data_IF_928262612962
#
_entry.id   IF_928262612962
#
_cell.length_a   1.000
_cell.length_b   1.000
_cell.length_c   1.000
_cell.angle_alpha   90.00
_cell.angle_beta   90.00
_cell.angle_gamma   90.00
#
_symmetry.space_group_name_H-M   'P 1'
#
loop_
_entity.id
_entity.type
_entity.pdbx_description
1 polymer ?
#
# COMPACT_ATOMS: atom_id res chain seq x y z
N UNK A 1 -52.55 -21.74 -7.58
CA UNK A 1 -52.77 -20.58 -8.63
C UNK A 1 -51.40 -20.88 -9.49
N UNK A 2 -51.13 -21.43 -10.83
CA UNK A 2 -51.23 -21.49 -12.13
C UNK A 2 -49.86 -20.20 -12.35
N UNK A 3 -49.37 -20.50 -13.06
CA UNK A 3 -48.64 -20.06 -14.90
C UNK A 3 -48.20 -19.44 -14.75
N UNK A 4 -47.28 -19.54 -15.56
CA UNK A 4 -46.94 -19.70 -17.16
C UNK A 4 -45.12 -19.75 -17.35
N UNK A 5 -44.94 -20.64 -17.97
CA UNK A 5 -44.17 -21.23 -19.45
C UNK A 5 -43.89 -19.97 -20.10
N UNK A 6 -42.40 -20.30 -20.36
CA UNK A 6 -42.78 -21.57 -21.73
C UNK A 6 -41.96 -20.29 -22.94
N UNK A 7 -40.86 -20.66 -23.60
CA UNK A 7 -40.22 -21.47 -24.55
C UNK A 7 -39.63 -20.34 -26.05
N UNK A 8 -38.32 -20.16 -26.34
CA UNK A 8 -38.15 -20.01 -28.02
C UNK A 8 -37.11 -20.90 -28.15
N UNK A 9 -36.97 -21.57 -28.85
CA UNK A 9 -35.95 -22.04 -29.97
C UNK A 9 -36.28 -21.49 -31.07
N UNK A 10 -35.11 -21.00 -31.98
CA UNK A 10 -35.12 -20.69 -33.63
C UNK A 10 -33.56 -20.98 -33.81
N UNK A 11 -33.29 -21.64 -34.51
CA UNK A 11 -33.34 -22.29 -35.99
C UNK A 11 -31.52 -21.02 -36.51
N UNK A 12 -30.27 -21.57 -37.03
CA UNK A 12 -29.78 -22.13 -38.43
C UNK A 12 -29.57 -20.88 -39.06
N UNK A 13 -28.70 -21.71 -39.71
CA UNK A 13 -28.27 -20.93 -41.31
C UNK A 13 -26.95 -19.90 -41.37
N UNK A 14 -25.64 -19.93 -41.23
CA UNK A 14 -25.29 -19.96 -42.52
C UNK A 14 -24.62 -18.93 -43.60
N UNK A 15 -23.37 -18.55 -43.99
CA UNK A 15 -23.09 -18.11 -45.02
C UNK A 15 -22.06 -17.02 -44.92
N UNK A 16 -20.45 -17.26 -45.00
CA UNK A 16 -20.03 -16.19 -46.16
C UNK A 16 -19.69 -14.91 -46.15
N UNK A 17 -18.29 -14.28 -45.76
CA UNK A 17 -17.91 -13.59 -46.76
C UNK A 17 -16.42 -12.87 -46.24
N UNK A 18 -15.26 -12.95 -46.61
CA UNK A 18 -14.37 -12.04 -46.36
C UNK A 18 -14.26 -10.52 -46.70
N UNK A 19 -13.70 -9.71 -45.83
CA UNK A 19 -13.67 -8.00 -45.86
C UNK A 19 -12.50 -7.60 -45.14
N UNK A 20 -11.64 -8.32 -45.71
CA UNK A 20 -10.27 -6.87 -45.13
C UNK A 20 -10.12 -5.42 -45.52
N UNK A 21 -10.32 -4.70 -44.48
CA UNK A 21 -10.29 -3.50 -44.15
C UNK A 21 -9.23 -2.70 -43.03
N UNK A 22 -8.38 -2.78 -42.96
CA UNK A 22 -7.00 -1.96 -42.07
C UNK A 22 -8.21 -0.72 -41.57
N UNK A 23 -7.90 0.06 -40.25
CA UNK A 23 -7.59 0.96 -39.91
C UNK A 23 -7.76 1.39 -38.48
N UNK A 24 -7.11 1.66 -37.71
CA UNK A 24 -7.21 3.09 -36.80
C UNK A 24 -7.50 2.46 -34.61
N UNK A 25 -7.34 1.39 -34.71
CA UNK A 25 -7.07 1.03 -33.17
C UNK A 25 -5.81 1.20 -33.03
N UNK A 26 -5.76 2.87 -32.40
CA UNK A 26 -4.28 3.30 -31.50
C UNK A 26 -4.39 2.29 -29.75
N UNK A 27 -3.87 1.21 -30.22
CA UNK A 27 -3.00 0.47 -29.03
C UNK A 27 -2.00 0.58 -28.34
N UNK A 28 -1.83 1.81 -27.31
CA UNK A 28 -0.98 2.02 -26.96
C UNK A 28 -0.18 0.27 -26.51
N UNK A 29 0.83 0.11 -27.26
CA UNK A 29 1.55 -1.01 -26.95
C UNK A 29 2.69 -0.34 -25.74
N UNK A 30 2.04 -1.12 -24.67
CA UNK A 30 2.61 -1.33 -23.17
C UNK A 30 3.65 -2.22 -23.41
N UNK A 31 4.44 -1.57 -23.68
CA UNK A 31 5.72 -2.41 -24.16
C UNK A 31 6.24 -3.01 -23.17
N UNK A 32 5.73 -4.13 -23.36
CA UNK A 32 6.46 -5.58 -22.18
C UNK A 32 7.93 -5.46 -22.39
N UNK A 33 8.78 -5.28 -23.15
CA UNK A 33 10.12 -5.45 -23.28
C UNK A 33 11.15 -4.02 -22.57
N UNK A 34 10.15 -2.73 -22.64
CA UNK A 34 10.68 -2.16 -21.23
C UNK A 34 10.42 -1.87 -19.85
N UNK A 35 9.97 -3.25 -19.38
CA UNK A 35 9.41 -3.95 -18.14
C UNK A 35 10.45 -4.64 -18.09
N UNK A 36 10.81 -5.31 -18.89
CA UNK A 36 11.86 -6.55 -18.83
C UNK A 36 13.45 -5.66 -18.73
N UNK A 37 13.84 -4.92 -19.26
CA UNK A 37 14.88 -4.56 -19.11
C UNK A 37 15.24 -3.71 -17.83
N UNK A 38 13.91 -3.49 -17.05
CA UNK A 38 14.22 -2.45 -16.23
C UNK A 38 14.27 -2.87 -14.98
N UNK A 39 14.56 -4.79 -15.08
CA UNK A 39 14.59 -5.27 -13.90
C UNK A 39 15.96 -6.47 -14.08
N UNK A 40 16.72 -6.12 -15.06
CA UNK A 40 18.00 -6.84 -14.91
C UNK A 40 19.35 -5.89 -15.01
N UNK A 41 19.58 -5.04 -14.76
CA UNK A 41 20.92 -4.40 -14.74
C UNK A 41 21.76 -3.91 -15.45
N UNK A 42 21.69 -3.35 -16.21
CA UNK A 42 22.88 -2.41 -17.11
C UNK A 42 23.13 -1.17 -17.14
N UNK A 43 24.33 -0.84 -16.83
CA UNK A 43 24.60 0.91 -16.39
C UNK A 43 24.04 1.56 -18.01
N UNK A 44 23.35 2.49 -17.77
CA UNK A 44 23.40 3.42 -18.10
C UNK A 44 22.61 4.69 -17.79
N UNK A 45 23.23 5.77 -17.26
CA UNK A 45 22.64 7.17 -16.33
C UNK A 45 21.96 7.23 -16.88
N UNK A 46 20.69 6.99 -16.69
CA UNK A 46 19.46 7.65 -16.88
C UNK A 46 19.34 9.19 -15.49
N UNK A 47 19.55 10.12 -16.53
CA UNK A 47 19.32 11.53 -15.22
C UNK A 47 17.95 11.24 -14.51
N UNK A 48 18.04 11.47 -13.07
CA UNK A 48 17.34 11.15 -12.81
C UNK A 48 15.87 12.40 -13.26
N UNK A 49 14.91 11.23 -13.64
CA UNK A 49 13.69 12.05 -14.07
C UNK A 49 13.00 12.82 -13.45
N UNK A 50 12.36 13.35 -13.93
CA UNK A 50 11.86 15.19 -13.24
C UNK A 50 10.93 14.32 -12.04
N UNK A 51 9.92 13.20 -12.71
CA UNK A 51 9.42 12.55 -11.75
C UNK A 51 9.72 11.42 -10.73
N UNK A 52 10.93 10.89 -10.26
CA UNK A 52 11.36 10.38 -9.20
C UNK A 52 11.15 10.44 -7.75
N UNK A 53 11.05 11.93 -7.38
CA UNK A 53 10.99 12.30 -6.42
C UNK A 53 9.65 11.93 -5.96
N UNK A 54 8.94 12.84 -6.71
CA UNK A 54 7.65 12.77 -6.95
C UNK A 54 6.51 11.34 -6.64
N UNK A 55 7.01 10.48 -7.79
CA UNK A 55 6.79 9.14 -7.63
C UNK A 55 6.93 8.10 -6.44
N UNK A 56 8.45 8.59 -5.38
CA UNK A 56 8.24 8.02 -4.52
C UNK A 56 8.23 8.90 -3.23
N UNK A 57 7.63 10.10 -3.21
CA UNK A 57 6.45 10.81 -2.40
C UNK A 57 5.19 10.04 -2.59
N UNK A 58 4.73 9.53 -3.67
CA UNK A 58 3.33 8.90 -4.26
C UNK A 58 3.19 7.76 -3.59
N UNK A 59 4.78 6.83 -3.85
CA UNK A 59 4.61 5.40 -3.36
C UNK A 59 4.77 5.27 -1.86
N UNK A 60 5.31 6.75 -1.06
CA UNK A 60 5.12 6.53 -0.03
C UNK A 60 3.64 6.59 0.43
N UNK A 61 3.34 7.75 0.42
CA UNK A 61 1.96 7.71 0.39
C UNK A 61 0.71 6.75 -0.08
N UNK A 62 1.11 5.82 -1.21
CA UNK A 62 0.81 4.38 -1.16
C UNK A 62 0.87 3.53 -0.26
N UNK A 63 2.04 3.34 0.13
CA UNK A 63 2.86 2.39 1.50
C UNK A 63 2.33 2.99 2.63
N UNK A 64 1.72 4.10 2.78
CA UNK A 64 1.22 4.51 4.47
C UNK A 64 -0.25 4.57 3.94
N UNK A 65 -0.99 4.56 3.21
CA UNK A 65 -2.34 3.94 2.66
C UNK A 65 -2.51 2.71 2.82
N UNK A 66 -1.62 1.44 2.51
CA UNK A 66 -1.98 0.01 2.71
C UNK A 66 -1.58 -0.02 4.41
N UNK A 67 -0.34 0.22 5.26
CA UNK A 67 -0.21 0.34 6.37
C UNK A 67 -1.27 0.29 7.34
N UNK A 68 -2.30 1.81 6.99
CA UNK A 68 -3.06 1.98 7.76
C UNK A 68 -4.51 1.83 6.90
N UNK A 69 -4.44 0.72 6.21
CA UNK A 69 -5.59 0.10 5.70
C UNK A 69 -5.68 -1.49 6.13
N UNK A 70 -4.30 -1.96 6.74
CA UNK A 70 -3.90 -3.30 7.59
C UNK A 70 -3.91 -2.95 9.13
N UNK A 71 -4.18 -1.64 9.11
CA UNK A 71 -4.29 -1.78 11.09
C UNK A 71 -5.39 -1.44 11.16
N UNK A 72 -6.34 -0.76 10.29
CA UNK A 72 -8.03 -0.79 10.45
C UNK A 72 -8.50 -1.95 10.04
N UNK A 73 -7.92 -3.15 9.38
CA UNK A 73 -8.29 -4.69 9.22
C UNK A 73 -7.80 -5.36 10.46
N UNK A 74 -6.80 -5.31 11.10
CA UNK A 74 -6.43 -5.64 12.26
C UNK A 74 -7.21 -5.38 13.73
N UNK A 75 -7.48 -3.49 13.66
CA UNK A 75 -8.06 -2.87 14.64
C UNK A 75 -9.62 -3.61 14.53
N UNK A 76 -10.21 -3.98 13.44
CA UNK A 76 -11.74 -4.44 13.10
C UNK A 76 -12.19 -5.45 13.58
N UNK A 77 -10.52 -6.80 12.92
CA UNK A 77 -10.74 -7.88 13.71
C UNK A 77 -10.84 -8.09 14.72
N UNK A 78 -10.11 -7.30 15.86
CA UNK A 78 -9.78 -7.48 17.08
C UNK A 78 -11.12 -6.52 17.87
N UNK A 79 -12.12 -5.81 17.11
CA UNK A 79 -13.19 -5.05 17.63
C UNK A 79 -13.29 -4.09 17.82
N UNK A 80 -12.02 -3.65 17.73
CA UNK A 80 -11.01 -1.70 17.71
C UNK A 80 -11.79 -0.90 16.92
N UNK A 81 -13.11 -0.92 17.14
CA UNK A 81 -14.12 -0.29 15.59
C UNK A 81 -13.44 1.21 15.67
N UNK A 82 -13.65 1.79 16.86
CA UNK A 82 -13.06 3.26 17.13
C UNK A 82 -11.35 3.50 16.36
N UNK A 83 -10.51 2.78 16.83
CA UNK A 83 -9.11 2.47 16.11
C UNK A 83 -9.31 1.89 14.66
N UNK A 84 -10.04 1.35 14.59
CA UNK A 84 -10.14 1.03 12.92
C UNK A 84 -10.97 2.04 12.10
N UNK A 85 -11.95 2.50 12.44
CA UNK A 85 -12.60 3.99 12.10
C UNK A 85 -11.42 5.15 11.52
N UNK A 86 -10.44 5.41 12.84
CA UNK A 86 -9.27 6.68 12.85
C UNK A 86 -8.45 6.67 11.62
N UNK A 87 -7.99 4.97 10.84
CA UNK A 87 -7.03 4.15 10.58
C UNK A 87 -7.55 4.61 9.13
N UNK A 88 -8.91 4.20 8.49
CA UNK A 88 -9.40 4.70 7.87
C UNK A 88 -9.72 5.79 7.28
N UNK A 89 -10.22 6.59 8.08
CA UNK A 89 -9.99 8.07 7.78
C UNK A 89 -8.83 8.63 7.55
N UNK A 90 -7.95 8.03 8.02
CA UNK A 90 -6.49 8.65 7.96
C UNK A 90 -6.04 8.19 6.34
N UNK A 91 -6.17 7.02 6.35
CA UNK A 91 -6.07 6.55 4.59
C UNK A 91 -6.97 7.07 3.44
N UNK A 92 -8.39 7.36 4.13
CA UNK A 92 -8.96 8.47 3.08
C UNK A 92 -8.24 9.77 2.91
N UNK A 93 -8.23 10.59 3.50
CA UNK A 93 -7.64 11.71 3.38
C UNK A 93 -5.99 11.80 3.17
N UNK A 94 -5.36 10.70 2.80
CA UNK A 94 -3.89 10.41 2.06
C UNK A 94 -4.34 9.65 0.77
N UNK A 95 -5.55 9.71 0.21
CA UNK A 95 -6.08 9.42 -1.14
C UNK A 95 -6.63 10.79 -2.26
N UNK A 96 -6.43 12.22 -1.26
CA UNK A 96 -6.75 13.06 -1.65
C UNK A 96 -5.52 14.11 -2.36
N UNK A 97 -5.77 15.17 -2.59
CA UNK A 97 -4.94 16.04 -3.48
C UNK A 97 -3.52 16.47 -2.76
N UNK A 98 -4.18 16.88 -1.18
CA UNK A 98 -3.01 17.35 -0.16
C UNK A 98 -2.47 16.41 0.72
N UNK A 99 -2.55 15.10 0.28
CA UNK A 99 -1.82 13.87 0.88
C UNK A 99 -0.10 14.21 1.84
N UNK A 100 0.53 15.14 1.36
CA UNK A 100 1.69 15.56 1.51
C UNK A 100 1.91 16.60 2.29
N UNK A 101 0.71 17.14 2.73
CA UNK A 101 1.06 18.52 3.77
C UNK A 101 1.43 18.04 4.83
N UNK A 102 1.99 18.74 5.37
CA UNK A 102 2.43 18.75 6.90
C UNK A 102 1.55 18.49 7.69
N UNK A 103 0.43 19.46 7.80
CA UNK A 103 -0.40 18.87 8.90
C UNK A 103 -1.47 17.71 8.83
N UNK A 104 -1.61 16.97 7.28
CA UNK A 104 -1.63 15.88 7.10
C UNK A 104 -0.89 15.10 7.55
N UNK A 105 0.44 14.44 7.35
CA UNK A 105 1.14 13.70 7.75
C UNK A 105 1.64 14.11 9.09
N UNK A 106 1.44 14.88 9.85
CA UNK A 106 1.39 14.79 11.48
C UNK A 106 -0.06 14.27 12.10
N UNK A 107 -1.51 14.54 11.19
CA UNK A 107 -2.70 14.04 12.05
C UNK A 107 -2.64 12.43 11.56
N UNK A 108 -1.99 12.34 10.28
CA UNK A 108 -1.85 10.41 10.19
C UNK A 108 -0.86 10.13 10.80
N UNK A 109 0.58 10.44 11.18
CA UNK A 109 1.10 10.06 12.78
C UNK A 109 0.51 9.71 13.67
N UNK A 110 -0.29 10.72 13.78
CA UNK A 110 -1.08 10.59 15.34
C UNK A 110 -1.98 9.14 15.60
N UNK A 111 -2.62 9.23 14.31
CA UNK A 111 -3.47 8.43 14.08
C UNK A 111 -2.92 6.95 13.84
N UNK A 112 -1.58 6.70 13.22
CA UNK A 112 -0.56 5.25 13.36
C UNK A 112 -0.57 5.57 14.94
N UNK A 113 0.13 5.88 15.47
CA UNK A 113 0.40 6.36 17.15
C UNK A 113 -1.30 5.41 18.25
N UNK A 114 -1.79 6.08 18.07
CA UNK A 114 -3.32 5.78 18.48
C UNK A 114 -3.49 4.42 18.47
N UNK A 115 -3.47 4.38 16.90
CA UNK A 115 -4.04 2.67 16.57
C UNK A 115 -3.05 1.88 16.97
N UNK A 116 -1.58 1.82 16.66
CA UNK A 116 -0.69 0.90 17.19
C UNK A 116 -0.82 0.71 18.65
N UNK A 117 -1.05 1.81 19.48
CA UNK A 117 -0.99 1.77 20.96
C UNK A 117 -2.32 0.93 21.33
N UNK A 118 -3.35 0.73 20.47
CA UNK A 118 -5.06 0.32 20.70
C UNK A 118 -4.69 -1.06 20.30
N UNK A 119 -3.76 -1.48 19.48
CA UNK A 119 -3.87 -2.67 19.01
C UNK A 119 -2.92 -3.28 19.80
N UNK A 120 -1.65 -2.81 20.06
CA UNK A 120 -0.33 -3.43 20.98
C UNK A 120 -1.06 -4.03 22.37
N UNK A 121 -2.42 -3.18 23.47
CA UNK A 121 -3.00 -3.18 24.34
C UNK A 121 -3.84 -4.37 23.71
N UNK A 122 -4.49 -4.63 22.85
CA UNK A 122 -5.65 -5.79 22.22
C UNK A 122 -4.48 -7.12 22.45
N UNK A 123 -3.40 -7.03 21.47
CA UNK A 123 -2.63 -8.20 21.43
C UNK A 123 -1.96 -8.74 22.63
N UNK A 124 -1.70 -7.62 23.79
CA UNK A 124 -0.98 -7.84 25.15
C UNK A 124 -2.71 -8.57 25.94
N UNK A 125 -3.59 -7.89 26.11
CA UNK A 125 -4.74 -8.70 26.25
C UNK A 125 -4.94 -10.01 25.74
N UNK A 126 -4.44 -10.63 24.58
CA UNK A 126 -4.80 -11.84 24.23
C UNK A 126 -5.97 -12.03 22.99
N UNK A 127 -6.85 -10.51 22.59
CA UNK A 127 -7.81 -10.46 22.30
C UNK A 127 -9.28 -10.59 22.90
N UNK A 128 -9.25 -11.17 24.10
CA UNK A 128 -9.90 -11.70 25.11
C UNK A 128 -11.28 -10.22 24.95
N UNK A 129 -10.69 -9.44 25.80
CA UNK A 129 -11.47 -8.08 25.49
C UNK A 129 -12.32 -7.87 24.86
N UNK A 130 -12.06 -8.07 23.69
CA UNK A 130 -13.04 -7.24 22.85
C UNK A 130 -14.24 -8.36 21.89
N UNK A 131 -14.24 -9.44 22.14
CA UNK A 131 -15.46 -10.59 20.94
C UNK A 131 -14.21 -11.37 20.52
N UNK A 132 -14.89 -12.14 19.76
CA UNK A 132 -14.45 -13.03 18.87
C UNK A 132 -14.12 -12.43 17.69
N UNK A 133 -12.40 -12.98 17.20
CA UNK A 133 -11.47 -12.38 16.62
C UNK A 133 -12.06 -12.65 15.32
N UNK A 134 -11.81 -11.92 14.06
CA UNK A 134 -11.95 -12.10 12.52
C UNK A 134 -10.84 -12.89 12.40
N UNK A 135 -10.46 -14.24 12.12
CA UNK A 135 -9.56 -14.33 11.55
C UNK A 135 -8.99 -14.14 10.33
N UNK A 136 -10.01 -13.76 9.09
CA UNK A 136 -9.69 -13.64 7.56
C UNK A 136 -9.13 -11.95 7.51
N UNK A 137 -10.13 -10.93 8.49
CA UNK A 137 -9.67 -9.93 8.62
C UNK A 137 -8.39 -9.33 8.92
N UNK A 138 -8.28 -10.34 10.70
CA UNK A 138 -6.76 -9.98 10.57
C UNK A 138 -5.56 -10.63 9.92
N UNK A 139 -5.70 -11.49 9.20
CA UNK A 139 -4.93 -12.06 7.81
C UNK A 139 -4.58 -11.28 7.07
N UNK A 140 -5.88 -10.73 6.28
CA UNK A 140 -5.68 -9.94 5.44
C UNK A 140 -5.00 -8.45 6.11
N UNK A 141 -5.46 -7.97 7.24
CA UNK A 141 -4.32 -7.13 7.74
C UNK A 141 -2.82 -7.06 7.79
N UNK A 142 -2.47 -8.33 8.64
CA UNK A 142 -1.17 -8.77 8.53
C UNK A 142 -0.64 -8.29 6.43
N UNK A 143 -1.39 -9.15 6.04
CA UNK A 143 -0.96 -8.72 4.47
C UNK A 143 -0.52 -7.80 3.78
N UNK A 144 -1.71 -6.52 4.29
CA UNK A 144 -1.49 -5.41 3.87
C UNK A 144 -0.40 -4.06 4.82
N UNK A 145 -0.43 -4.68 5.96
CA UNK A 145 1.18 -4.31 6.91
C UNK A 145 2.13 -4.64 6.12
N UNK A 146 2.38 -5.94 6.01
CA UNK A 146 3.66 -6.59 5.34
C UNK A 146 3.79 -5.69 4.30
N UNK A 147 2.88 -5.94 3.04
CA UNK A 147 3.20 -5.24 1.66
C UNK A 147 3.69 -3.50 1.70
N UNK A 148 3.00 -3.16 2.84
CA UNK A 148 3.33 -1.32 3.59
C UNK A 148 4.71 -1.48 3.56
N UNK A 149 4.98 -2.10 4.54
CA UNK A 149 6.45 -2.68 5.46
C UNK A 149 7.61 -2.78 4.19
N UNK A 150 7.01 -3.43 3.12
CA UNK A 150 7.65 -4.06 2.03
C UNK A 150 8.11 -3.02 0.32
N UNK A 151 7.04 -2.16 0.22
CA UNK A 151 7.23 -1.01 -0.50
C UNK A 151 7.65 0.16 0.70
N UNK A 152 7.85 0.54 1.73
CA UNK A 152 8.33 1.63 2.50
C UNK A 152 10.43 1.12 2.58
N UNK A 153 10.57 -0.19 2.44
CA UNK A 153 12.28 -1.03 2.78
C UNK A 153 12.37 -0.96 0.94
N UNK A 154 11.82 -0.53 -0.01
CA UNK A 154 12.27 0.28 -1.15
C UNK A 154 12.05 1.15 -2.00
N UNK A 155 11.55 1.96 -0.57
CA UNK A 155 11.63 3.28 -1.12
C UNK A 155 12.72 3.70 0.33
N UNK A 156 13.22 3.46 0.91
CA UNK A 156 14.18 3.56 1.78
C UNK A 156 15.66 3.56 0.65
N UNK A 157 15.82 2.26 -0.13
CA UNK A 157 16.53 1.79 -1.37
C UNK A 157 16.95 3.21 -2.42
N UNK A 158 15.74 3.46 -3.04
CA UNK A 158 15.60 4.26 -3.61
C UNK A 158 15.88 5.89 -2.80
N UNK A 159 15.58 6.38 -1.57
CA UNK A 159 16.05 7.68 -1.23
C UNK A 159 17.53 7.32 -1.12
N UNK A 160 18.47 6.29 -0.65
CA UNK A 160 19.55 6.18 0.03
C UNK A 160 20.35 6.99 -2.53
N UNK A 161 19.57 6.30 -2.79
CA UNK A 161 20.27 6.50 -4.30
C UNK A 161 20.10 7.90 -4.30
N UNK A 162 18.81 8.68 -4.07
CA UNK A 162 18.29 10.33 -4.17
C UNK A 162 19.09 10.84 -3.42
N UNK A 163 19.51 10.85 -2.50
CA UNK A 163 20.97 11.46 -1.41
C UNK A 163 22.21 11.32 -2.30
N UNK A 164 22.74 10.62 -3.38
CA UNK A 164 23.38 10.94 -4.09
C UNK A 164 23.47 12.23 -4.70
N UNK A 165 22.12 12.53 -5.24
CA UNK A 165 21.79 13.35 -6.50
C UNK A 165 22.14 15.18 -5.97
N UNK A 166 22.47 15.76 -6.75
CA UNK A 166 22.58 17.14 -6.42
C UNK A 166 21.83 17.72 -6.14
N UNK A 167 21.39 19.07 -4.88
CA UNK A 167 20.36 19.66 -4.97
C UNK A 167 20.07 20.51 -6.23
N UNK A 168 21.00 21.00 -7.15
CA UNK A 168 20.63 21.31 -8.23
C UNK A 168 19.68 20.73 -9.06
N UNK A 169 19.53 18.97 -9.13
CA UNK A 169 19.13 18.58 -9.72
C UNK A 169 17.93 17.90 -9.22
N UNK A 170 17.47 18.33 -8.13
CA UNK A 170 16.37 18.30 -7.05
C UNK A 170 15.50 19.84 -7.41
N UNK A 171 16.41 20.69 -7.53
CA UNK A 171 15.42 22.04 -7.92
C UNK A 171 15.06 21.85 -9.32
N UNK A 172 15.50 21.02 -10.13
CA UNK A 172 15.33 21.55 -11.79
C UNK A 172 14.39 20.35 -12.19
N UNK A 173 14.18 19.32 -10.69
CA UNK A 173 12.69 18.16 -10.87
C UNK A 173 11.82 18.67 -10.28
N UNK A 174 11.66 20.50 -10.23
CA UNK A 174 10.36 20.70 -10.18
C UNK A 174 9.76 20.35 -8.27
N UNK A 175 10.89 20.23 -7.94
CA UNK A 175 10.60 20.07 -6.28
C UNK A 175 9.50 21.11 -5.61
N UNK A 176 8.42 21.39 -5.45
CA UNK A 176 7.67 22.11 -4.75
C UNK A 176 8.10 22.05 -3.67
N UNK A 177 8.38 23.61 -2.77
CA UNK A 177 9.02 23.81 -1.59
C UNK A 177 7.77 22.91 -0.18
N UNK A 178 6.60 22.51 -0.57
CA UNK A 178 5.85 21.57 -0.15
C UNK A 178 6.27 20.34 -0.04
N UNK A 179 6.72 19.76 -1.05
CA UNK A 179 7.60 18.26 -1.39
C UNK A 179 8.66 18.14 -0.58
N UNK A 180 9.49 19.10 -0.33
CA UNK A 180 10.85 19.55 0.32
C UNK A 180 10.55 19.16 1.73
N UNK A 181 8.86 19.62 2.15
CA UNK A 181 9.20 19.56 3.51
C UNK A 181 8.62 18.36 4.05
N UNK A 182 7.93 18.00 3.23
CA UNK A 182 7.17 16.58 3.33
C UNK A 182 8.17 15.60 3.36
N UNK A 183 9.22 15.13 2.45
CA UNK A 183 10.58 14.33 2.51
C UNK A 183 11.09 14.80 3.69
N UNK A 184 11.57 15.98 3.89
CA UNK A 184 12.56 16.52 5.65
C UNK A 184 11.34 15.69 6.96
N UNK A 185 10.31 15.54 6.69
CA UNK A 185 9.36 14.98 7.85
C UNK A 185 9.54 13.39 7.25
N UNK A 186 9.34 13.05 6.41
CA UNK A 186 9.65 11.75 5.96
C UNK A 186 10.55 10.92 6.59
N UNK A 187 12.00 11.70 6.50
CA UNK A 187 13.04 11.60 6.66
C UNK A 187 13.22 11.52 8.02
N UNK A 188 13.11 12.33 8.97
CA UNK A 188 13.06 12.36 10.05
C UNK A 188 11.90 11.58 10.93
N UNK A 189 11.13 11.50 10.38
CA UNK A 189 10.11 10.49 11.45
C UNK A 189 9.65 8.76 10.70
N UNK A 190 10.05 8.78 9.43
CA UNK A 190 9.74 7.45 8.55
C UNK A 190 10.89 6.00 9.86
N UNK A 191 11.61 6.38 9.83
CA UNK A 191 12.57 5.40 11.03
C UNK A 191 11.93 5.41 12.20
N UNK A 192 11.69 6.10 13.07
CA UNK A 192 10.61 6.11 14.18
C UNK A 192 9.05 4.77 13.62
N UNK A 193 8.79 5.52 12.85
CA UNK A 193 7.40 5.15 12.49
C UNK A 193 7.67 3.46 11.76
N UNK A 194 8.70 3.01 11.01
CA UNK A 194 9.22 1.63 10.69
C UNK A 194 9.26 0.75 11.69
N UNK A 195 10.07 1.14 12.87
CA UNK A 195 10.38 0.61 13.88
C UNK A 195 9.41 -0.05 14.55
N UNK A 196 7.96 0.91 14.36
CA UNK A 196 7.07 0.85 15.50
C UNK A 196 6.00 0.11 14.85
N UNK A 197 6.14 0.37 13.52
CA UNK A 197 5.51 -1.11 12.64
C UNK A 197 5.91 -2.10 12.63
N UNK A 198 7.03 -2.16 12.47
CA UNK A 198 7.90 -3.76 12.65
C UNK A 198 7.28 -4.15 13.90
N UNK A 199 7.55 -3.60 14.92
CA UNK A 199 7.09 -4.18 16.62
C UNK A 199 5.63 -4.63 16.66
N UNK A 200 4.82 -3.66 16.12
CA UNK A 200 3.21 -4.24 15.94
C UNK A 200 2.75 -5.12 14.92
N UNK A 201 3.75 -5.40 13.85
CA UNK A 201 3.60 -6.59 12.96
C UNK A 201 4.09 -7.93 13.72
N UNK A 202 5.49 -7.89 14.50
CA UNK A 202 5.87 -8.89 15.15
C UNK A 202 5.23 -9.10 16.18
N UNK A 203 4.39 -8.22 16.95
CA UNK A 203 3.11 -8.72 18.44
C UNK A 203 2.15 -9.36 17.39
N UNK A 204 1.03 -8.87 16.12
CA UNK A 204 0.37 -8.89 15.91
C UNK A 204 0.29 -11.03 15.26
N UNK A 205 2.05 -10.91 14.11
CA UNK A 205 2.12 -12.45 14.11
C UNK A 205 2.83 -13.69 14.87
N UNK A 206 2.78 -12.95 15.89
CA UNK A 206 2.78 -14.05 17.03
C UNK A 206 1.65 -14.03 17.54
N UNK A 207 0.85 -12.90 17.85
CA UNK A 207 -0.17 -13.24 18.26
C UNK A 207 -1.26 -14.34 17.48
N UNK A 208 -1.64 -13.74 16.07
CA UNK A 208 -1.82 -14.87 14.80
C UNK A 208 -1.36 -16.16 15.04
N UNK A 209 -0.38 -16.19 15.46
CA UNK A 209 0.55 -17.68 15.45
C UNK A 209 -0.58 -18.54 16.78
N UNK A 210 -0.58 -17.71 18.21
CA UNK A 210 -0.93 -18.12 19.19
C UNK A 210 -2.99 -18.36 19.03
N UNK A 211 -3.44 -17.72 18.50
CA UNK A 211 -4.88 -17.88 17.78
C UNK A 211 -4.77 -18.97 16.72
N UNK A 212 -3.96 -19.64 16.46
CA UNK A 212 -4.25 -20.31 15.07
C UNK A 212 -5.04 -19.41 13.94
N UNK A 213 -4.29 -18.05 13.49
CA UNK A 213 -4.72 -17.58 12.46
C UNK A 213 -3.37 -17.73 11.68
N UNK A 214 -3.83 -17.83 10.29
CA UNK A 214 -2.89 -18.17 9.48
C UNK A 214 -2.15 -16.65 8.87
N UNK A 215 -0.67 -16.43 8.90
CA UNK A 215 0.59 -15.65 9.13
C UNK A 215 0.77 -15.79 7.53
N UNK A 216 0.24 -14.76 6.83
CA UNK A 216 0.92 -14.36 5.55
C UNK A 216 2.44 -14.54 4.91
N UNK A 217 2.83 -14.93 4.32
CA UNK A 217 4.23 -14.94 4.00
C UNK A 217 4.53 -13.74 3.30
N UNK A 218 4.36 -12.28 3.23
CA UNK A 218 4.67 -11.47 3.14
C UNK A 218 4.54 -10.54 3.98
N UNK A 219 4.25 -10.89 5.19
CA UNK A 219 4.01 -10.15 6.56
C UNK A 219 5.41 -10.75 7.09
N UNK A 220 5.61 -12.15 7.39
CA UNK A 220 6.60 -12.79 7.79
C UNK A 220 8.29 -12.83 7.00
N UNK A 221 8.10 -12.39 5.67
CA UNK A 221 9.06 -11.41 5.05
C UNK A 221 9.28 -10.33 5.46
N UNK A 222 8.23 -9.32 5.44
CA UNK A 222 8.41 -8.25 5.90
C UNK A 222 9.74 -7.92 6.94
N UNK A 223 8.89 -8.80 8.03
CA UNK A 223 9.91 -8.88 9.59
C UNK A 223 11.26 -8.82 9.01
N UNK A 224 11.59 -10.31 7.55
CA UNK A 224 12.84 -10.23 7.90
C UNK A 224 13.50 -9.04 7.26
N UNK A 225 13.08 -8.35 6.44
CA UNK A 225 13.72 -7.28 5.54
C UNK A 225 14.19 -5.89 6.58
N UNK A 226 14.12 -6.21 7.66
CA UNK A 226 14.25 -4.86 8.80
C UNK A 226 15.44 -5.21 9.58
N UNK A 227 16.36 -4.10 9.32
CA UNK A 227 18.05 -4.27 9.85
C UNK A 227 17.79 -4.87 11.44
#
# INVERSE_FOLDING_TARGET
MKHIRATGRHLASAGIAFGILVSGVAHAQLDLQSIGASLLGGGQQAAPAQGGVAQLLQAYVGANQQVLNGQSSLASAMGLTGAAGQAQQAASQLSGGDALSPATLSQMGGAQQSVSQALGQAFASGGATHGPIDKQAFSNGLASLGQGLTQYSQLQSGLGNLGSTSAASLLQSGLNPQNMQAASYIAQSAPGQLQSLAATLGQAVQFATSQGISVPSVASSALKLLP
#
